data_IF_538009276024
#
_entry.id   IF_538009276024
#
_cell.length_a   1.000
_cell.length_b   1.000
_cell.length_c   1.000
_cell.angle_alpha   90.00
_cell.angle_beta   90.00
_cell.angle_gamma   90.00
#
_symmetry.space_group_name_H-M   'P 1'
#
loop_
_entity.id
_entity.type
_entity.pdbx_description
1 polymer ?
#
# COMPACT_ATOMS: atom_id res chain seq x y z
N UNK A 1 74.36 -5.42 -9.72
CA UNK A 1 73.12 -6.21 -10.55
C UNK A 1 72.80 -6.97 -9.12
N UNK A 2 71.30 -6.47 -9.09
CA UNK A 2 70.66 -5.94 -8.70
C UNK A 2 69.75 -5.25 -7.21
N UNK A 3 69.20 -4.11 -6.81
CA UNK A 3 68.87 -3.95 -5.81
C UNK A 3 67.39 -4.97 -5.35
N UNK A 4 67.15 -5.18 -4.65
CA UNK A 4 66.03 -6.11 -3.31
C UNK A 4 64.71 -5.22 -3.36
N UNK A 5 64.09 -5.25 -4.86
CA UNK A 5 63.10 -3.92 -4.20
C UNK A 5 62.13 -4.54 -2.78
N UNK A 6 61.91 -4.13 -1.67
CA UNK A 6 61.06 -4.30 -0.33
C UNK A 6 59.94 -4.35 -1.46
N UNK A 7 58.98 -4.82 -0.77
CA UNK A 7 57.65 -4.91 -1.11
C UNK A 7 57.23 -3.69 -0.57
N UNK A 8 56.90 -2.49 -0.98
CA UNK A 8 55.72 -1.78 0.13
C UNK A 8 54.09 -2.20 0.28
N UNK A 9 54.44 -2.80 1.46
CA UNK A 9 52.45 -2.92 2.01
C UNK A 9 52.10 -1.91 2.05
N UNK A 10 50.82 -1.63 0.85
CA UNK A 10 50.33 -1.07 1.16
C UNK A 10 48.92 -0.94 2.74
N UNK A 11 48.86 -0.59 3.07
CA UNK A 11 48.13 -0.52 4.70
C UNK A 11 46.65 -0.59 3.83
N UNK A 12 45.50 -1.30 3.62
CA UNK A 12 44.51 -1.18 3.17
C UNK A 12 43.80 -0.40 4.22
N UNK A 13 43.23 0.70 4.00
CA UNK A 13 42.57 1.20 5.41
C UNK A 13 40.84 0.95 5.04
N UNK A 14 41.15 -0.28 6.06
CA UNK A 14 39.32 -0.63 6.19
C UNK A 14 38.68 0.54 6.60
N UNK A 15 37.90 1.26 5.29
CA UNK A 15 37.20 2.42 6.04
C UNK A 15 35.70 1.72 6.52
N UNK A 16 35.58 1.52 8.22
CA UNK A 16 34.26 1.90 8.64
C UNK A 16 33.51 2.11 8.75
N UNK A 17 32.97 1.88 7.50
CA UNK A 17 31.26 2.33 7.19
C UNK A 17 30.78 2.90 8.64
N UNK A 18 30.52 3.59 9.77
CA UNK A 18 29.80 3.49 10.72
C UNK A 18 28.35 3.11 10.23
N UNK A 19 27.90 2.12 10.50
CA UNK A 19 26.31 1.97 10.34
C UNK A 19 25.45 2.97 10.85
N UNK A 20 24.78 4.27 9.76
CA UNK A 20 24.06 4.66 10.81
C UNK A 20 22.98 4.30 10.80
N UNK A 21 22.56 4.32 12.06
CA UNK A 21 21.75 3.73 12.78
C UNK A 21 20.11 4.18 12.23
N UNK A 22 19.19 3.46 11.08
CA UNK A 22 17.61 4.46 10.81
C UNK A 22 16.95 4.97 12.30
N UNK A 23 16.70 6.00 11.61
CA UNK A 23 15.92 6.39 12.10
C UNK A 23 14.40 6.07 12.67
N UNK A 24 13.97 5.60 13.95
CA UNK A 24 13.09 5.50 14.39
C UNK A 24 11.46 6.20 14.08
N UNK A 25 11.14 5.53 13.18
CA UNK A 25 9.83 6.69 12.20
C UNK A 25 8.70 6.74 13.74
N UNK A 26 7.81 7.23 13.82
CA UNK A 26 6.64 7.70 15.08
C UNK A 26 5.52 6.28 14.21
N UNK A 27 5.26 5.85 15.26
CA UNK A 27 3.82 4.73 14.96
C UNK A 27 2.71 5.15 13.54
N UNK A 28 2.54 6.49 14.34
CA UNK A 28 1.14 7.26 13.36
C UNK A 28 1.93 7.50 11.81
N UNK A 29 3.61 8.02 11.53
CA UNK A 29 4.11 8.23 10.53
C UNK A 29 4.20 6.51 9.97
N UNK A 30 4.52 5.82 10.76
CA UNK A 30 4.73 4.05 9.98
C UNK A 30 3.46 3.93 9.00
N UNK A 31 2.10 3.90 9.93
CA UNK A 31 0.54 3.89 9.45
C UNK A 31 0.58 4.36 8.68
N UNK A 32 1.12 5.96 8.03
CA UNK A 32 0.53 6.57 6.95
C UNK A 32 1.56 6.09 5.87
N UNK A 33 2.59 5.54 5.85
CA UNK A 33 3.73 5.35 4.79
C UNK A 33 3.02 4.15 4.45
N UNK A 34 2.30 3.10 5.56
CA UNK A 34 2.28 1.56 4.42
C UNK A 34 0.91 2.02 4.54
N UNK A 35 -0.21 3.16 4.29
CA UNK A 35 -1.38 3.49 3.97
C UNK A 35 -1.05 4.16 2.38
N UNK A 36 0.43 4.83 2.50
CA UNK A 36 0.97 5.48 1.07
C UNK A 36 1.17 4.31 0.20
N UNK A 37 2.05 3.29 0.50
CA UNK A 37 2.42 2.25 -0.18
C UNK A 37 1.43 1.61 -0.41
N UNK A 38 0.29 1.29 -0.12
CA UNK A 38 -1.17 0.33 -0.49
C UNK A 38 -1.46 1.13 -1.21
N UNK A 39 -1.59 2.67 -1.45
CA UNK A 39 -1.86 3.13 -3.01
C UNK A 39 -0.99 3.03 -4.08
N UNK A 40 -0.25 3.16 -3.68
CA UNK A 40 1.28 3.16 -4.63
C UNK A 40 0.90 1.68 -5.71
N UNK A 41 0.85 0.92 -4.57
CA UNK A 41 0.92 -0.46 -5.26
C UNK A 41 -0.46 -1.13 -5.64
N UNK A 42 -1.64 -0.14 -5.40
CA UNK A 42 -2.67 -0.75 -6.11
C UNK A 42 -2.96 0.11 -7.28
N UNK A 43 -2.24 1.41 -7.45
CA UNK A 43 -2.28 2.21 -8.46
C UNK A 43 -1.11 1.37 -9.88
N UNK A 44 -0.01 0.69 -9.28
CA UNK A 44 1.07 -0.03 -10.29
C UNK A 44 0.12 -1.19 -10.33
N UNK A 45 -0.48 -1.92 -9.87
CA UNK A 45 -1.03 -3.02 -10.28
C UNK A 45 -1.90 -2.60 -10.71
N UNK A 46 -3.31 -1.67 -10.94
CA UNK A 46 -3.96 -1.39 -12.00
C UNK A 46 -3.60 -1.14 -13.39
N UNK A 47 -2.34 -0.74 -13.20
CA UNK A 47 -1.44 0.00 -14.40
C UNK A 47 -1.10 -1.10 -14.88
N UNK A 48 -0.45 -2.48 -14.49
CA UNK A 48 0.47 -3.23 -15.09
C UNK A 48 0.44 -4.57 -14.86
N UNK A 49 -0.96 -4.89 -14.06
CA UNK A 49 -1.16 -6.78 -13.58
C UNK A 49 -2.59 -7.14 -14.14
N UNK A 50 -2.85 -6.86 -15.15
CA UNK A 50 -4.08 -7.10 -15.66
C UNK A 50 -4.86 -8.65 -14.77
N UNK A 51 -4.21 -9.31 -15.55
CA UNK A 51 -3.96 -10.71 -15.28
C UNK A 51 -4.11 -11.13 -13.83
N UNK A 52 -3.16 -10.67 -13.10
CA UNK A 52 -3.51 -10.07 -11.32
C UNK A 52 -5.12 -10.00 -10.97
N UNK A 53 -5.48 -8.83 -11.54
CA UNK A 53 -6.73 -8.29 -11.29
C UNK A 53 -7.48 -9.16 -11.90
N UNK A 54 -7.47 -9.48 -12.88
CA UNK A 54 -8.99 -10.71 -13.60
C UNK A 54 -8.90 -12.03 -12.12
N UNK A 55 -7.76 -12.36 -11.95
CA UNK A 55 -7.90 -13.68 -11.30
C UNK A 55 -8.17 -13.16 -9.69
N UNK A 56 -7.84 -12.13 -9.07
CA UNK A 56 -8.78 -11.87 -7.77
C UNK A 56 -10.14 -11.51 -7.91
N UNK A 57 -10.47 -10.92 -9.05
CA UNK A 57 -11.49 -10.15 -9.13
C UNK A 57 -12.57 -11.57 -9.10
N UNK A 58 -12.28 -12.57 -10.13
CA UNK A 58 -13.02 -14.05 -10.12
C UNK A 58 -13.42 -14.77 -8.76
N UNK A 59 -12.16 -14.47 -7.93
CA UNK A 59 -12.26 -15.17 -6.30
C UNK A 59 -13.08 -13.89 -5.54
N UNK A 60 -13.28 -12.66 -5.55
CA UNK A 60 -14.20 -11.69 -5.23
C UNK A 60 -15.46 -11.61 -5.09
N UNK A 61 -15.84 -12.10 -3.66
CA UNK A 61 -17.07 -12.13 -3.81
C UNK A 61 -17.81 -11.19 -2.39
N UNK A 62 -18.87 -10.73 -2.86
CA UNK A 62 -19.71 -10.03 -1.91
C UNK A 62 -20.01 -8.13 -2.79
N UNK A 63 -20.48 -7.49 -2.16
CA UNK A 63 -20.77 -6.32 -2.51
C UNK A 63 -20.09 -4.87 -1.42
N UNK A 64 -20.35 -3.78 -2.11
CA UNK A 64 -19.75 -2.56 -1.38
C UNK A 64 -21.06 -2.10 -0.46
N UNK A 65 -20.85 -2.20 0.67
CA UNK A 65 -22.00 -2.00 2.06
C UNK A 65 -21.52 -0.32 1.88
N UNK A 66 -21.11 0.47 0.90
CA UNK A 66 -20.84 1.72 1.22
C UNK A 66 -20.43 2.70 2.84
N UNK A 67 -19.66 1.82 3.01
CA UNK A 67 -19.30 2.50 4.48
C UNK A 67 -18.42 3.33 4.36
N UNK A 68 -17.65 3.69 3.27
CA UNK A 68 -16.53 4.68 3.16
C UNK A 68 -15.36 4.75 3.71
N UNK A 69 -14.68 4.03 4.34
CA UNK A 69 -13.64 3.58 4.69
C UNK A 69 -12.62 3.64 4.09
N UNK A 70 -12.71 2.66 2.68
CA UNK A 70 -11.77 2.90 1.64
C UNK A 70 -11.37 3.85 1.11
N UNK A 71 -12.47 5.38 1.37
CA UNK A 71 -12.24 6.82 0.39
C UNK A 71 -11.28 6.87 1.50
N UNK A 72 -11.05 7.16 2.91
CA UNK A 72 -10.72 7.67 4.25
C UNK A 72 -9.06 6.57 3.80
N UNK A 73 -8.51 5.91 3.33
CA UNK A 73 -7.71 5.26 3.91
C UNK A 73 -6.25 5.70 4.32
N UNK A 74 -5.77 7.12 3.06
CA UNK A 74 -4.63 7.43 3.22
C UNK A 74 -4.95 8.76 3.85
N UNK A 75 -6.29 9.81 2.86
CA UNK A 75 -6.59 11.17 3.46
C UNK A 75 -8.25 10.55 3.14
N UNK A 76 -9.23 11.62 3.41
CA UNK A 76 -10.15 11.90 3.31
C UNK A 76 -10.58 12.04 2.06
N UNK A 77 -11.12 11.42 0.73
CA UNK A 77 -11.37 11.59 0.05
C UNK A 77 -12.28 12.93 -0.24
N UNK A 78 -12.08 14.27 -1.38
CA UNK A 78 -12.28 15.00 -1.32
C UNK A 78 -14.36 14.73 -1.93
N UNK A 79 -14.50 13.49 -2.77
CA UNK A 79 -15.30 13.59 -3.58
C UNK A 79 -16.47 12.47 -3.01
N UNK A 80 -15.65 12.05 -1.84
CA UNK A 80 -16.46 11.44 -0.59
C UNK A 80 -17.60 12.09 0.04
N UNK A 81 -19.13 11.53 0.19
CA UNK A 81 -19.99 12.45 0.47
C UNK A 81 -20.90 11.40 1.49
N UNK A 82 -20.69 12.04 3.05
CA UNK A 82 -21.47 10.88 4.10
C UNK A 82 -22.95 11.40 3.64
N UNK A 83 -24.23 10.31 3.68
CA UNK A 83 -25.28 10.66 3.78
C UNK A 83 -25.89 10.77 5.35
N UNK A 84 -27.36 11.56 4.95
CA UNK A 84 -27.80 11.15 6.36
C UNK A 84 -28.61 9.91 6.74
N UNK A 85 -28.64 9.37 6.17
CA UNK A 85 -28.57 7.77 6.51
C UNK A 85 -27.90 6.60 7.46
N UNK A 86 -26.23 7.38 7.59
CA UNK A 86 -24.94 7.37 7.67
C UNK A 86 -24.16 6.29 6.63
N UNK A 87 -24.37 6.30 5.44
CA UNK A 87 -23.45 5.51 4.58
C UNK A 87 -23.32 6.60 3.38
N UNK A 88 -22.59 5.53 2.82
CA UNK A 88 -21.27 6.99 1.88
C UNK A 88 -21.69 6.84 0.65
N UNK A 89 -21.48 7.77 0.05
CA UNK A 89 -21.80 7.93 -1.67
C UNK A 89 -20.29 9.03 -2.50
N UNK A 90 -19.87 8.44 -3.44
CA UNK A 90 -18.74 8.58 -4.18
C UNK A 90 -19.43 9.60 -5.66
N UNK A 91 -18.62 10.84 -5.05
CA UNK A 91 -19.33 11.88 -6.31
C UNK A 91 -18.76 11.79 -7.80
N UNK A 92 -17.71 10.98 -8.04
CA UNK A 92 -17.26 10.75 -9.24
C UNK A 92 -17.75 9.06 -9.35
N UNK A 93 -18.74 8.66 -9.10
CA UNK A 93 -18.68 6.99 -9.20
C UNK A 93 -18.66 6.58 -10.66
N UNK A 94 -19.27 7.22 -11.49
CA UNK A 94 -19.10 6.60 -12.96
C UNK A 94 -17.60 6.95 -13.54
N UNK A 95 -16.59 7.97 -13.00
CA UNK A 95 -15.18 8.04 -13.65
C UNK A 95 -14.19 8.11 -12.16
N UNK A 96 -14.42 6.75 -11.68
CA UNK A 96 -13.73 6.27 -10.37
C UNK A 96 -12.36 5.88 -11.37
N UNK A 97 -11.35 6.60 -10.91
CA UNK A 97 -9.83 5.86 -11.52
C UNK A 97 -9.54 4.75 -10.82
N UNK A 98 -8.84 3.53 -11.91
CA UNK A 98 -8.33 2.16 -11.58
C UNK A 98 -8.64 1.51 -10.23
N UNK A 99 -7.75 2.42 -9.56
CA UNK A 99 -7.32 2.04 -8.11
C UNK A 99 -8.89 1.91 -7.59
N UNK A 100 -9.71 2.67 -7.96
CA UNK A 100 -10.64 3.15 -6.97
C UNK A 100 -11.75 2.11 -7.56
N UNK A 101 -11.65 1.59 -8.69
CA UNK A 101 -12.44 0.74 -9.26
C UNK A 101 -12.37 -0.46 -9.29
N UNK A 102 -11.13 -0.93 -9.37
CA UNK A 102 -10.87 -2.43 -8.46
C UNK A 102 -10.84 -2.88 -7.16
N UNK A 103 -10.92 -1.79 -6.20
CA UNK A 103 -10.36 -2.05 -4.75
C UNK A 103 -11.55 -2.34 -4.29
N UNK A 104 -11.72 -3.70 -3.74
CA UNK A 104 -10.39 -4.24 -3.13
C UNK A 104 -9.52 -5.65 -4.35
N UNK A 105 -8.46 -5.01 -4.21
CA UNK A 105 -7.90 -6.15 -5.11
C UNK A 105 -7.33 -7.06 -4.73
N UNK A 106 -7.20 -7.32 -3.32
CA UNK A 106 -6.79 -8.51 -2.82
C UNK A 106 -6.96 -8.61 -1.24
N UNK A 107 -7.01 -9.48 -0.16
CA UNK A 107 -6.96 -9.36 0.84
C UNK A 107 -6.24 -8.41 1.69
N UNK A 108 -4.87 -8.19 0.90
CA UNK A 108 -4.18 -7.21 1.48
C UNK A 108 -4.55 -5.54 1.82
N UNK A 109 -5.39 -5.16 1.02
CA UNK A 109 -6.29 -4.28 0.44
C UNK A 109 -7.31 -4.22 1.75
N UNK A 110 -8.28 -5.18 2.12
CA UNK A 110 -9.52 -5.55 2.89
C UNK A 110 -8.35 -4.94 4.44
N UNK A 111 -6.85 -6.01 4.68
CA UNK A 111 -6.30 -5.25 5.63
C UNK A 111 -6.04 -4.29 5.66
N UNK A 112 -5.49 -3.37 5.25
CA UNK A 112 -5.34 -2.18 5.04
C UNK A 112 -6.28 -1.17 5.32
N UNK A 113 -7.58 -1.50 5.01
CA UNK A 113 -9.23 -0.55 4.89
C UNK A 113 -9.29 -1.06 6.71
N UNK A 114 -8.96 -2.27 7.22
CA UNK A 114 -9.62 -2.17 8.53
C UNK A 114 -8.74 -1.63 9.36
N UNK A 115 -7.97 -1.37 8.98
CA UNK A 115 -6.50 -1.19 9.97
C UNK A 115 -7.06 0.70 10.25
N UNK A 116 -8.08 1.18 9.75
CA UNK A 116 -8.82 2.47 9.62
C UNK A 116 -9.60 2.40 10.97
N UNK A 117 -10.63 1.27 11.41
CA UNK A 117 -10.83 0.93 12.61
C UNK A 117 -12.80 0.25 12.07
N UNK A 118 -12.23 -0.57 12.87
CA UNK A 118 -13.71 -2.06 12.85
C UNK A 118 -15.39 -1.89 12.97
N UNK A 119 -15.47 -0.40 12.32
CA UNK A 119 -17.14 0.40 12.19
C UNK A 119 -17.65 -0.76 11.27
N UNK A 120 -17.61 -1.24 10.63
CA UNK A 120 -18.07 -2.42 9.82
C UNK A 120 -17.31 -3.28 9.05
N UNK A 121 -17.48 -4.83 8.96
CA UNK A 121 -16.47 -5.50 8.07
C UNK A 121 -16.77 -4.93 6.95
N UNK A 122 -15.70 -5.24 5.91
CA UNK A 122 -15.70 -4.81 4.03
C UNK A 122 -17.23 -6.06 3.72
N UNK A 123 -17.61 -5.33 3.18
CA UNK A 123 -18.53 -6.64 2.24
C UNK A 123 -18.45 -7.44 1.49
N UNK A 124 -16.75 -6.88 0.95
CA UNK A 124 -16.43 -7.89 -0.24
C UNK A 124 -15.15 -8.79 0.64
N UNK A 125 -15.29 -10.62 0.42
CA UNK A 125 -14.21 -11.48 0.52
C UNK A 125 -13.59 -12.05 -0.19
N UNK A 126 -12.80 -12.86 -0.13
CA UNK A 126 -11.76 -13.56 -1.20
C UNK A 126 -12.05 -14.95 -0.85
N UNK A 127 -12.09 -15.95 -1.74
CA UNK A 127 -12.25 -17.01 -1.44
C UNK A 127 -11.17 -18.07 -1.56
N UNK A 128 -10.74 -18.50 -0.47
CA UNK A 128 -9.37 -18.96 -0.18
C UNK A 128 -9.45 -20.36 -1.54
N UNK A 129 -8.50 -20.53 -2.16
CA UNK A 129 -8.29 -21.65 -3.01
C UNK A 129 -7.12 -23.02 -2.23
#
# INVERSE_FOLDING_TARGET
MPDDPRPHRFRTAKLRLRALKAPKLPPKVKAKVKQGMGKLRRFALARMKESYISRMLQRREGECRRCGLCCRLLFECPFLQSLPDGTSRCRIHARRPANCKFFPIDERDLRDRDSLGAQAPCGFKFRKE
#
